data_IF_547592917719
#
_entry.id   IF_547592917719
#
_cell.length_a   1.000
_cell.length_b   1.000
_cell.length_c   1.000
_cell.angle_alpha   90.00
_cell.angle_beta   90.00
_cell.angle_gamma   90.00
#
_symmetry.space_group_name_H-M   'P 1'
#
loop_
_entity.id
_entity.type
_entity.pdbx_description
1 polymer ?
#
# COMPACT_ATOMS: atom_id res chain seq x y z
N UNK A 1 0.83 -2.15 3.98
CA UNK A 1 1.92 -1.51 2.97
C UNK A 1 2.91 -2.24 2.35
N UNK A 2 2.76 -3.37 1.95
CA UNK A 2 3.85 -4.29 2.00
C UNK A 2 3.05 -5.20 0.44
N UNK A 3 4.31 -5.88 -0.21
CA UNK A 3 3.73 -7.03 -0.53
C UNK A 3 4.80 -8.33 -0.54
N UNK A 4 4.70 -9.83 -0.13
CA UNK A 4 5.42 -10.45 -0.09
C UNK A 4 6.13 -10.69 -1.00
N UNK A 5 7.46 -11.70 -0.95
CA UNK A 5 8.08 -12.23 -1.69
C UNK A 5 8.24 -12.94 -2.84
N UNK A 6 6.95 -13.95 -2.42
CA UNK A 6 6.07 -14.96 -2.73
C UNK A 6 5.40 -14.47 -3.92
N UNK A 7 5.13 -13.41 -3.60
CA UNK A 7 3.81 -12.76 -4.95
C UNK A 7 4.64 -11.75 -6.13
N UNK A 8 6.14 -12.11 -6.19
CA UNK A 8 6.31 -11.41 -6.96
C UNK A 8 6.20 -11.99 -8.69
N UNK A 9 5.95 -13.26 -8.68
CA UNK A 9 6.47 -14.06 -9.80
C UNK A 9 4.94 -14.36 -10.36
N UNK A 10 3.95 -14.57 -9.88
CA UNK A 10 2.58 -14.38 -10.06
C UNK A 10 2.27 -12.75 -10.65
N UNK A 11 2.81 -11.85 -10.19
CA UNK A 11 2.81 -9.95 -10.99
C UNK A 11 3.59 -10.19 -12.16
N UNK A 12 4.18 -11.12 -12.76
CA UNK A 12 4.85 -10.79 -13.80
C UNK A 12 3.95 -10.99 -15.33
N UNK A 13 2.64 -11.41 -15.14
CA UNK A 13 1.38 -11.66 -16.49
C UNK A 13 1.12 -9.83 -16.01
N UNK A 14 1.30 -9.42 -15.18
CA UNK A 14 0.28 -7.82 -15.80
C UNK A 14 0.75 -7.07 -15.97
N UNK A 15 -1.05 -6.60 -16.29
CA UNK A 15 -0.34 -4.82 -17.79
C UNK A 15 0.03 -3.75 -16.27
N UNK A 16 0.15 -2.98 -17.36
CA UNK A 16 0.70 -1.44 -16.32
C UNK A 16 -0.20 -1.32 -15.28
N UNK A 17 -1.62 -0.84 -15.81
CA UNK A 17 -2.58 -0.68 -15.02
C UNK A 17 -2.38 -1.57 -13.84
N UNK A 18 -2.81 -2.99 -13.70
CA UNK A 18 -2.81 -3.86 -12.63
C UNK A 18 -1.39 -3.47 -11.82
N UNK A 19 -0.58 -3.89 -11.89
CA UNK A 19 1.07 -3.47 -11.42
C UNK A 19 0.55 -1.85 -10.83
N UNK A 20 -0.05 -1.02 -11.26
CA UNK A 20 0.07 -0.12 -10.54
C UNK A 20 -1.25 0.19 -9.27
N UNK A 21 -2.36 -0.84 -9.58
CA UNK A 21 -3.47 -1.11 -8.95
C UNK A 21 -3.24 -1.51 -7.78
N UNK A 22 -2.47 -2.88 -8.10
CA UNK A 22 -1.58 -3.71 -6.97
C UNK A 22 -0.80 -2.82 -6.02
N UNK A 23 0.03 -2.04 -6.32
CA UNK A 23 0.89 -1.17 -5.83
C UNK A 23 0.39 0.02 -5.38
N UNK A 24 -0.87 0.53 -5.14
CA UNK A 24 -1.98 1.23 -4.75
C UNK A 24 -2.93 0.57 -3.67
N UNK A 25 -3.35 -0.74 -3.89
CA UNK A 25 -4.44 -1.70 -3.10
C UNK A 25 -3.11 -1.51 -1.37
N UNK A 26 -1.98 -1.93 -2.01
CA UNK A 26 -1.04 -2.36 -1.11
C UNK A 26 -0.70 -1.73 -0.25
N UNK A 27 -0.84 0.05 -0.92
CA UNK A 27 -0.41 0.96 0.34
C UNK A 27 -1.44 0.93 1.28
N UNK A 28 -2.78 0.54 1.12
CA UNK A 28 -3.78 0.89 2.14
C UNK A 28 -4.34 -0.57 2.41
N UNK A 29 -3.56 -1.23 2.56
CA UNK A 29 -4.26 -2.73 2.94
C UNK A 29 -3.63 -3.08 4.89
N UNK A 30 -4.34 -3.28 5.37
CA UNK A 30 -4.36 -4.10 6.78
C UNK A 30 -3.15 -4.61 6.59
N UNK A 31 -2.57 -5.62 7.90
CA UNK A 31 -1.98 -7.08 7.81
C UNK A 31 -2.61 -8.00 7.27
N UNK A 32 -3.99 -8.60 6.57
CA UNK A 32 -4.67 -9.53 6.23
C UNK A 32 -4.74 -9.20 4.91
N UNK A 33 -3.98 -8.48 4.77
CA UNK A 33 -3.58 -8.04 2.90
C UNK A 33 -5.08 -7.28 2.65
N UNK A 34 -5.95 -6.66 3.28
CA UNK A 34 -7.33 -5.79 3.25
C UNK A 34 -7.53 -4.75 2.94
N UNK A 35 -7.88 -4.03 2.36
CA UNK A 35 -8.15 -2.74 2.06
C UNK A 35 -9.68 -2.32 2.02
N UNK A 36 -10.28 -1.52 3.25
CA UNK A 36 -11.57 -1.66 3.15
C UNK A 36 -11.92 -0.10 2.49
N UNK A 37 -12.85 -0.38 1.99
CA UNK A 37 -13.31 0.87 0.96
C UNK A 37 -12.91 1.64 0.42
N UNK A 38 -12.50 1.24 -0.77
CA UNK A 38 -11.63 1.71 -1.86
C UNK A 38 -12.47 2.32 -2.66
N UNK A 39 -12.74 3.54 -3.10
CA UNK A 39 -12.95 4.54 -3.58
C UNK A 39 -13.11 4.38 -5.07
N UNK A 40 -13.37 4.44 -6.38
CA UNK A 40 -13.00 4.39 -7.50
C UNK A 40 -12.07 5.43 -8.10
N UNK A 41 -13.30 6.15 -8.03
CA UNK A 41 -12.36 8.09 -8.43
C UNK A 41 -10.93 8.55 -7.63
N UNK A 42 -10.73 7.45 -5.93
CA UNK A 42 -9.50 8.14 -5.63
C UNK A 42 -8.56 7.20 -6.21
N UNK A 43 -9.29 5.68 -6.83
CA UNK A 43 -7.63 5.10 -7.59
C UNK A 43 -7.67 5.48 -8.90
N UNK A 44 -8.66 6.18 -9.18
CA UNK A 44 -8.77 6.63 -11.35
C UNK A 44 -7.62 8.14 -11.32
N UNK A 45 -8.05 9.05 -10.04
CA UNK A 45 -7.14 10.08 -9.65
C UNK A 45 -5.66 9.68 -9.27
N UNK A 46 -5.22 8.66 -8.47
CA UNK A 46 -4.19 8.24 -8.20
C UNK A 46 -3.63 7.41 -8.71
N UNK A 47 -3.74 6.66 -9.67
CA UNK A 47 -3.65 5.80 -10.82
C UNK A 47 -3.32 5.66 -11.84
N UNK A 48 -3.79 7.38 -12.32
CA UNK A 48 -4.28 7.89 -13.74
C UNK A 48 -4.92 6.29 -15.05
N UNK A 49 -6.33 5.67 -14.12
CA UNK A 49 -7.24 5.41 -14.74
C UNK A 49 -8.41 5.79 -15.28
N UNK A 50 -8.60 5.34 -16.09
CA UNK A 50 -10.10 5.90 -16.01
C UNK A 50 -11.02 4.70 -15.57
N UNK A 51 -12.69 5.51 -15.32
CA UNK A 51 -13.43 4.36 -14.60
C UNK A 51 -13.87 3.05 -15.05
N UNK A 52 -13.87 2.89 -16.30
CA UNK A 52 -13.77 1.70 -16.89
C UNK A 52 -12.97 1.35 -16.69
N UNK A 53 -11.06 0.98 -17.30
CA UNK A 53 -9.79 0.34 -16.72
C UNK A 53 -9.97 0.22 -15.32
N UNK A 54 -10.72 1.06 -14.65
CA UNK A 54 -10.94 0.38 -13.00
C UNK A 54 -11.52 -0.98 -12.75
N UNK A 55 -12.78 -0.54 -13.23
CA UNK A 55 -13.68 -2.34 -13.54
C UNK A 55 -12.65 -2.79 -13.89
N UNK A 56 -12.68 -2.99 -15.28
CA UNK A 56 -11.45 -4.09 -16.08
C UNK A 56 -10.49 -4.76 -15.01
N UNK A 57 -9.80 -4.03 -14.76
CA UNK A 57 -8.47 -4.01 -13.17
C UNK A 57 -9.26 -4.87 -12.67
N UNK A 58 -9.93 -4.74 -11.67
CA UNK A 58 -10.54 -5.61 -10.68
C UNK A 58 -11.07 -6.77 -11.01
N UNK A 59 -11.94 -7.13 -11.91
CA UNK A 59 -12.30 -8.28 -12.77
C UNK A 59 -11.00 -9.42 -13.30
N UNK A 60 -9.80 -8.92 -14.38
CA UNK A 60 -8.88 -9.17 -14.40
C UNK A 60 -7.97 -9.62 -13.45
N UNK A 61 -7.91 -8.99 -12.39
CA UNK A 61 -7.33 -9.14 -11.35
C UNK A 61 -7.80 -10.31 -10.30
N UNK A 62 -9.03 -10.30 -10.01
CA UNK A 62 -9.88 -11.66 -9.53
C UNK A 62 -9.69 -13.11 -10.77
N UNK A 63 -10.13 -12.82 -11.63
CA UNK A 63 -9.72 -13.59 -12.82
C UNK A 63 -8.49 -14.63 -12.51
N UNK A 64 -7.56 -13.98 -12.57
CA UNK A 64 -5.75 -13.90 -12.31
C UNK A 64 -5.88 -14.89 -11.07
N UNK A 65 -6.81 -14.52 -9.33
CA UNK A 65 -6.46 -15.46 -8.99
C UNK A 65 -5.61 -14.24 -7.58
N UNK A 66 -5.38 -12.97 -8.27
CA UNK A 66 -4.17 -12.13 -7.45
C UNK A 66 -5.41 -11.49 -6.36
N UNK A 67 -6.58 -10.86 -6.73
CA UNK A 67 -7.24 -10.28 -5.36
C UNK A 67 -8.18 -11.27 -5.45
N UNK A 68 -9.59 -10.87 -4.47
CA UNK A 68 -10.83 -11.08 -3.94
C UNK A 68 -11.49 -9.54 -3.88
N UNK A 69 -12.43 -9.02 -4.14
CA UNK A 69 -13.50 -8.20 -3.55
C UNK A 69 -14.42 -8.32 -3.42
N UNK A 70 -15.30 -7.54 -2.71
CA UNK A 70 -16.77 -6.94 -2.34
C UNK A 70 -17.22 -5.78 -2.29
N UNK A 71 -18.17 -5.51 -2.70
CA UNK A 71 -19.06 -4.46 -3.09
C UNK A 71 -19.12 -3.97 -2.10
N UNK A 72 -19.41 -3.05 -1.09
CA UNK A 72 -20.13 -2.10 -0.02
C UNK A 72 -20.42 -0.73 -0.21
N UNK A 73 -21.84 -0.79 -0.32
CA UNK A 73 -22.44 0.61 -0.97
C UNK A 73 -21.52 1.33 -2.30
N UNK A 74 -21.13 2.00 -2.40
CA UNK A 74 -20.16 2.67 -3.24
C UNK A 74 -18.55 2.32 -3.63
N UNK A 75 -18.03 1.77 -2.49
CA UNK A 75 -17.00 1.17 -2.38
C UNK A 75 -16.86 -0.26 -2.77
N UNK A 76 -15.41 -0.54 -2.61
CA UNK A 76 -14.57 -1.76 -2.73
C UNK A 76 -13.93 -2.39 -1.46
N UNK A 77 -14.24 -3.31 -0.63
CA UNK A 77 -13.31 -4.37 0.03
C UNK A 77 -12.68 -4.98 -0.89
N UNK A 78 -11.40 -5.20 -0.43
CA UNK A 78 -10.65 -5.42 -1.84
C UNK A 78 -9.03 -6.61 -0.76
N UNK A 79 -9.44 -7.70 -0.76
CA UNK A 79 -7.80 -8.47 -0.70
C UNK A 79 -7.25 -9.06 -1.48
N UNK A 80 -5.70 -8.69 -1.29
CA UNK A 80 -5.12 -9.61 -2.28
C UNK A 80 -4.44 -10.67 -1.40
N UNK A 81 -4.17 -11.62 -2.19
CA UNK A 81 -4.86 -13.02 -2.01
C UNK A 81 -3.25 -13.23 -1.70
N UNK A 82 -3.12 -14.21 -0.60
CA UNK A 82 -1.61 -14.72 -0.27
C UNK A 82 -0.11 -13.76 0.25
N UNK A 83 -1.09 -12.61 0.62
CA UNK A 83 -0.22 -11.45 1.21
C UNK A 83 -0.44 -11.40 2.72
N UNK A 84 -1.28 -12.16 3.67
CA UNK A 84 -0.89 -11.47 4.97
C UNK A 84 -0.13 -11.82 5.70
N UNK A 85 -0.22 -11.18 6.79
CA UNK A 85 0.75 -10.61 7.43
C UNK A 85 0.36 -10.81 9.07
N UNK A 86 -0.47 -11.52 9.06
CA UNK A 86 -1.14 -11.25 10.88
C UNK A 86 -0.63 -12.31 11.60
N UNK A 87 0.43 -13.19 11.04
CA UNK A 87 0.51 -14.70 11.71
C UNK A 87 1.97 -14.33 12.40
N UNK A 88 2.78 -14.78 13.00
CA UNK A 88 3.98 -14.88 13.81
C UNK A 88 4.98 -15.56 12.46
N UNK A 89 5.92 -14.42 12.22
CA UNK A 89 6.60 -15.05 11.73
C UNK A 89 7.02 -14.87 9.99
N UNK A 90 5.66 -14.01 9.61
CA UNK A 90 5.33 -13.45 8.08
C UNK A 90 6.02 -12.38 7.60
N UNK A 91 7.04 -11.83 8.81
CA UNK A 91 7.60 -10.84 8.44
C UNK A 91 9.05 -11.39 7.66
N UNK A 92 9.31 -12.73 8.60
CA UNK A 92 10.52 -12.82 8.06
C UNK A 92 10.80 -13.88 6.66
N UNK A 93 9.21 -14.06 5.79
CA UNK A 93 9.24 -14.68 4.58
C UNK A 93 9.89 -13.54 3.54
N UNK A 94 9.88 -12.11 3.89
CA UNK A 94 10.16 -11.15 3.05
C UNK A 94 9.03 -10.58 2.06
N UNK A 95 9.71 -9.06 2.06
CA UNK A 95 8.28 -8.35 1.52
C UNK A 95 9.13 -7.08 0.98
N UNK A 96 8.75 -6.54 -0.09
CA UNK A 96 8.19 -5.02 -0.42
C UNK A 96 7.44 -4.30 0.42
N UNK A 97 8.57 -3.54 0.86
CA UNK A 97 7.47 -2.06 1.27
C UNK A 97 7.29 -1.14 0.58
N UNK A 98 6.16 -0.96 -0.20
CA UNK A 98 5.40 -0.10 -0.71
C UNK A 98 5.40 1.29 -0.40
N UNK A 99 5.49 1.40 0.91
CA UNK A 99 5.17 2.85 1.64
C UNK A 99 6.41 3.93 1.07
N UNK A 100 7.38 3.36 0.58
CA UNK A 100 8.60 3.81 0.12
C UNK A 100 8.77 5.18 -1.07
N UNK A 101 9.04 6.38 -0.49
CA UNK A 101 8.99 7.54 -1.39
C UNK A 101 9.04 7.30 -3.19
N UNK A 102 10.11 6.29 -3.64
CA UNK A 102 10.19 5.91 -4.56
C UNK A 102 8.84 5.29 -5.44
N UNK A 103 8.21 5.36 -4.63
CA UNK A 103 6.60 4.17 -5.61
C UNK A 103 5.87 5.70 -5.81
N UNK A 104 5.95 6.63 -5.51
CA UNK A 104 5.26 8.16 -6.06
C UNK A 104 6.18 9.15 -6.60
N UNK A 105 7.14 8.43 -7.30
CA UNK A 105 7.77 9.55 -7.82
C UNK A 105 7.56 9.14 -9.79
N UNK A 106 7.52 10.71 -10.49
CA UNK A 106 7.38 10.65 -11.73
C UNK A 106 7.81 9.54 -12.11
N UNK A 107 9.78 9.26 -11.83
CA UNK A 107 10.51 8.10 -12.63
C UNK A 107 10.21 7.37 -12.18
N UNK A 108 9.39 6.77 -11.33
CA UNK A 108 8.80 5.21 -11.33
C UNK A 108 7.24 4.95 -11.82
N UNK A 109 6.71 6.12 -12.07
CA UNK A 109 5.58 6.32 -13.07
C UNK A 109 5.69 5.80 -14.62
N UNK A 110 6.80 6.50 -14.70
CA UNK A 110 6.70 6.52 -15.88
C UNK A 110 7.56 4.79 -16.59
N UNK A 111 7.86 4.17 -15.90
CA UNK A 111 7.81 2.37 -15.91
C UNK A 111 6.78 2.00 -16.62
N UNK A 112 7.46 0.96 -17.55
CA UNK A 112 6.42 0.29 -18.00
C UNK A 112 6.29 -1.33 -17.04
N UNK A 113 5.29 -1.72 -17.62
CA UNK A 113 4.54 -3.11 -16.36
C UNK A 113 6.08 -3.83 -15.79
N UNK A 114 6.74 -4.19 -17.34
CA UNK A 114 8.09 -5.29 -16.68
C UNK A 114 8.99 -4.61 -16.42
N UNK A 115 8.98 -3.63 -16.34
CA UNK A 115 10.09 -2.54 -16.03
C UNK A 115 10.12 -2.33 -14.28
N UNK A 116 8.57 -2.41 -14.10
CA UNK A 116 8.41 -2.18 -12.44
C UNK A 116 8.46 -3.29 -12.05
N UNK A 117 8.41 -4.48 -12.31
CA UNK A 117 8.31 -5.75 -12.40
C UNK A 117 10.07 -6.34 -11.96
N UNK A 118 10.63 -5.85 -12.44
CA UNK A 118 12.15 -5.99 -12.80
C UNK A 118 12.64 -5.37 -11.83
N UNK A 119 11.96 -4.37 -11.52
CA UNK A 119 12.78 -3.04 -10.41
C UNK A 119 12.21 -3.59 -8.48
N UNK A 120 11.24 -4.65 -8.97
CA UNK A 120 10.69 -5.34 -7.62
C UNK A 120 11.25 -6.09 -7.37
N UNK A 121 11.47 -7.09 -8.55
CA UNK A 121 12.70 -8.30 -7.94
C UNK A 121 14.44 -7.68 -8.21
N UNK A 122 14.49 -6.76 -8.81
CA UNK A 122 15.83 -6.15 -8.02
C UNK A 122 15.86 -5.90 -6.51
N UNK A 123 14.60 -4.80 -6.46
CA UNK A 123 14.55 -4.83 -4.34
C UNK A 123 14.94 -6.01 -4.00
N UNK A 124 13.94 -6.90 -4.04
CA UNK A 124 14.37 -8.44 -3.75
C UNK A 124 15.73 -8.83 -3.34
N UNK A 125 16.13 -9.15 -4.59
CA UNK A 125 17.58 -9.94 -4.29
C UNK A 125 18.56 -8.61 -3.53
N UNK A 126 18.50 -7.76 -4.01
CA UNK A 126 19.17 -6.83 -3.35
C UNK A 126 19.46 -6.58 -1.97
N UNK A 127 18.26 -6.76 -1.41
CA UNK A 127 18.04 -7.00 0.09
C UNK A 127 18.62 -7.89 0.66
N UNK A 128 18.43 -9.27 0.25
CA UNK A 128 18.62 -10.71 0.33
C UNK A 128 20.20 -10.55 0.22
N UNK A 129 20.88 -9.78 -0.74
CA UNK A 129 22.65 -9.59 -1.00
C UNK A 129 23.15 -8.64 -0.29
N UNK A 130 22.55 -8.18 0.83
CA UNK A 130 23.58 -6.77 1.84
C UNK A 130 23.37 -5.75 1.17
N UNK A 131 22.27 -5.60 -0.48
CA UNK A 131 22.53 -3.98 -0.67
C UNK A 131 23.11 -4.03 -2.27
N UNK A 132 23.80 -5.33 -2.64
CA UNK A 132 24.67 -5.36 -4.16
C UNK A 132 24.75 -6.81 -4.41
N UNK A 133 24.32 -7.55 -5.61
CA UNK A 133 23.70 -8.37 -6.27
C UNK A 133 24.84 -8.63 -7.38
N UNK A 134 25.24 -9.99 -7.78
CA UNK A 134 26.48 -10.18 -8.77
C UNK A 134 25.74 -11.75 -9.72
N UNK A 135 25.76 -11.37 -10.88
CA UNK A 135 24.63 -12.51 -11.64
C UNK A 135 26.22 -12.27 -13.60
N UNK A 136 26.22 -13.51 -13.23
CA UNK A 136 27.20 -13.86 -15.15
C UNK A 136 26.33 -13.07 -16.10
N UNK A 137 26.61 -12.53 -16.84
CA UNK A 137 26.18 -11.93 -18.08
C UNK A 137 25.04 -12.87 -18.87
N UNK A 138 25.41 -14.13 -19.08
CA UNK A 138 24.60 -15.33 -19.66
C UNK A 138 23.61 -15.38 -18.55
N UNK A 139 23.68 -15.77 -17.32
CA UNK A 139 22.68 -16.37 -16.45
C UNK A 139 21.59 -15.05 -16.17
N UNK A 140 22.36 -13.90 -16.27
CA UNK A 140 21.41 -12.86 -15.72
C UNK A 140 19.71 -12.51 -17.37
N UNK A 141 20.44 -12.75 -18.62
CA UNK A 141 19.59 -12.82 -19.50
C UNK A 141 18.72 -13.98 -19.26
N UNK A 142 19.07 -15.31 -19.05
CA UNK A 142 18.15 -15.87 -19.38
C UNK A 142 16.97 -16.16 -18.19
N UNK A 143 17.76 -16.07 -17.01
CA UNK A 143 16.64 -15.40 -16.36
C UNK A 143 15.47 -14.73 -16.21
N UNK A 144 15.97 -13.19 -16.73
CA UNK A 144 14.74 -12.77 -16.79
C UNK A 144 13.97 -12.54 -18.07
N UNK A 145 14.71 -12.84 -19.18
CA UNK A 145 14.05 -12.82 -20.19
C UNK A 145 12.82 -13.77 -20.48
N UNK A 146 12.96 -15.40 -19.32
CA UNK A 146 12.47 -16.26 -18.89
C UNK A 146 11.11 -15.57 -18.09
N UNK A 147 11.40 -15.09 -17.07
CA UNK A 147 10.71 -14.91 -16.20
C UNK A 147 9.82 -13.57 -16.61
N UNK A 148 10.32 -12.75 -17.69
CA UNK A 148 8.87 -11.50 -18.11
C UNK A 148 8.98 -12.18 -19.30
N UNK A 149 9.35 -12.92 -20.28
CA UNK A 149 8.43 -13.43 -21.53
C UNK A 149 9.27 -12.38 -22.57
N UNK A 150 10.31 -11.90 -22.75
CA UNK A 150 11.15 -10.56 -23.25
C UNK A 150 12.12 -10.97 -24.21
N UNK A 151 12.57 -10.29 -24.79
CA UNK A 151 13.84 -10.57 -25.65
C UNK A 151 15.33 -9.65 -25.26
N UNK A 152 16.41 -10.16 -25.50
CA UNK A 152 17.57 -9.80 -25.02
C UNK A 152 17.43 -8.32 -25.15
N UNK A 153 17.17 -7.73 -26.28
CA UNK A 153 16.90 -6.35 -26.65
C UNK A 153 16.17 -5.53 -25.91
N UNK A 154 15.05 -5.94 -25.62
CA UNK A 154 14.37 -5.56 -24.80
C UNK A 154 14.78 -5.58 -22.96
N UNK A 155 15.25 -6.50 -22.81
CA UNK A 155 15.67 -6.84 -21.26
C UNK A 155 17.07 -5.89 -21.05
N UNK A 156 17.58 -5.10 -22.15
CA UNK A 156 18.99 -4.22 -21.77
C UNK A 156 18.02 -2.81 -22.08
N UNK A 157 17.29 -2.67 -22.69
CA UNK A 157 16.76 -1.43 -22.29
C UNK A 157 16.00 -1.33 -20.98
N UNK A 158 15.53 -2.63 -20.40
CA UNK A 158 14.80 -2.15 -18.79
C UNK A 158 16.25 -2.02 -18.04
N UNK A 159 17.06 -2.37 -18.13
CA UNK A 159 18.40 -2.58 -17.12
C UNK A 159 19.15 -1.05 -17.78
N UNK A 160 18.95 -0.78 -18.26
CA UNK A 160 18.69 1.34 -18.89
C UNK A 160 18.25 2.03 -17.86
N UNK A 161 16.88 1.62 -18.06
CA UNK A 161 15.89 2.56 -17.41
C UNK A 161 15.92 2.40 -16.32
N UNK A 162 16.55 0.91 -15.50
CA UNK A 162 16.70 0.97 -14.41
C UNK A 162 18.08 1.07 -13.52
N UNK A 163 18.60 2.22 -14.19
CA UNK A 163 19.75 2.75 -13.96
C UNK A 163 19.72 4.03 -12.69
N UNK A 164 18.61 4.61 -13.08
CA UNK A 164 17.59 5.26 -12.28
C UNK A 164 17.60 5.34 -10.76
N UNK A 165 17.30 3.79 -10.25
CA UNK A 165 17.07 3.56 -9.25
C UNK A 165 18.10 2.57 -8.48
N UNK A 166 19.13 1.73 -9.59
CA UNK A 166 20.32 0.96 -9.00
C UNK A 166 21.66 0.92 -9.72
N UNK A 167 22.70 1.18 -9.25
CA UNK A 167 24.21 1.45 -9.81
C UNK A 167 24.28 -0.49 -10.86
N UNK A 168 24.25 -0.23 -11.81
CA UNK A 168 23.81 -1.31 -12.55
C UNK A 168 25.14 -1.02 -13.84
N UNK A 169 26.56 -1.96 -13.33
CA UNK A 169 27.55 -1.74 -14.25
C UNK A 169 28.01 -3.40 -14.25
N UNK A 170 29.12 -3.68 -15.51
CA UNK A 170 29.31 -4.89 -15.86
C UNK A 170 30.91 -4.79 -15.18
N UNK A 171 31.64 -6.27 -14.94
CA UNK A 171 32.93 -6.02 -14.30
C UNK A 171 32.80 -7.57 -14.71
N UNK A 172 34.10 -7.99 -15.02
CA UNK A 172 34.72 -9.10 -15.24
C UNK A 172 33.57 -10.31 -16.01
N UNK A 173 32.47 -10.54 -16.65
CA UNK A 173 31.59 -10.93 -17.40
C UNK A 173 30.57 -11.39 -16.63
N UNK A 174 30.23 -10.22 -15.37
CA UNK A 174 29.32 -10.44 -14.30
C UNK A 174 28.75 -8.49 -14.45
N UNK A 175 27.17 -9.31 -14.05
CA UNK A 175 26.73 -7.65 -13.86
C UNK A 175 26.63 -7.20 -12.69
N UNK A 176 26.56 -6.36 -11.68
CA UNK A 176 27.00 -5.83 -10.63
C UNK A 176 25.52 -5.04 -10.34
N UNK A 177 24.49 -5.49 -9.46
CA UNK A 177 23.44 -4.56 -9.15
C UNK A 177 22.94 -4.25 -7.51
N UNK A 178 23.47 -3.08 -7.52
CA UNK A 178 23.38 -2.45 -6.49
C UNK A 178 22.45 -1.32 -5.95
N UNK A 179 21.90 -1.64 -4.87
CA UNK A 179 21.34 -0.44 -4.07
C UNK A 179 21.38 0.49 -4.33
N UNK A 180 20.68 1.41 -4.54
CA UNK A 180 21.00 3.03 -4.35
C UNK A 180 20.41 3.90 -3.29
N UNK A 181 21.00 3.87 -2.25
CA UNK A 181 20.30 4.02 -0.82
C UNK A 181 19.26 5.57 -1.58
N UNK A 182 20.38 6.61 -1.75
CA UNK A 182 20.06 7.83 -1.95
C UNK A 182 18.19 7.87 -2.52
N UNK A 183 18.04 6.49 -3.72
CA UNK A 183 16.69 6.64 -4.16
C UNK A 183 15.69 5.99 -3.50
N UNK A 184 16.48 5.23 -2.38
CA UNK A 184 15.11 4.35 -1.94
C UNK A 184 15.06 4.48 -0.56
N UNK A 185 15.51 5.51 0.02
CA UNK A 185 15.94 5.55 1.90
C UNK A 185 14.98 6.95 1.83
N UNK A 186 14.27 7.15 0.93
CA UNK A 186 13.92 8.76 1.09
C UNK A 186 12.31 8.18 1.59
N UNK A 187 12.02 8.95 2.51
CA UNK A 187 10.91 8.13 3.04
C UNK A 187 9.61 9.20 3.33
N UNK A 188 7.97 8.78 3.03
CA UNK A 188 7.04 9.82 3.36
C UNK A 188 6.97 10.67 4.65
N UNK A 189 7.12 11.21 4.55
CA UNK A 189 6.43 12.08 5.94
C UNK A 189 5.56 11.62 6.56
N UNK A 190 4.55 11.04 6.22
CA UNK A 190 3.70 10.41 7.04
C UNK A 190 3.64 9.10 6.78
N UNK A 191 3.62 8.44 8.28
CA UNK A 191 3.83 6.83 8.51
C UNK A 191 3.05 6.08 8.28
N UNK A 192 3.13 4.65 8.28
CA UNK A 192 2.31 3.72 7.34
C UNK A 192 0.87 3.74 8.22
N UNK A 193 1.16 3.77 9.50
CA UNK A 193 0.01 3.95 10.23
C UNK A 193 -1.13 4.94 10.43
N UNK A 194 -0.33 5.96 10.16
CA UNK A 194 -1.08 7.19 9.64
C UNK A 194 -1.60 7.58 7.89
N UNK A 195 -1.00 6.86 7.22
CA UNK A 195 -1.80 6.49 5.78
C UNK A 195 -2.84 5.56 6.02
N UNK A 196 -3.04 4.56 6.61
CA UNK A 196 -4.03 3.89 6.86
C UNK A 196 -5.07 3.96 7.38
N UNK A 197 -4.60 4.92 8.76
CA UNK A 197 -5.90 5.81 9.94
C UNK A 197 -6.83 6.80 9.01
N UNK A 198 -6.07 7.50 8.35
CA UNK A 198 -6.48 8.47 7.21
C UNK A 198 -7.47 8.10 6.09
N UNK A 199 -6.74 7.01 5.66
CA UNK A 199 -7.96 6.18 4.36
C UNK A 199 -9.54 5.56 5.34
N UNK A 200 -8.84 5.19 6.37
CA UNK A 200 -10.13 4.81 6.95
C UNK A 200 -11.39 5.66 7.69
N UNK A 201 -10.33 7.19 7.73
CA UNK A 201 -11.82 7.79 8.35
C UNK A 201 -12.31 8.62 6.64
N UNK A 202 -11.65 8.87 6.04
CA UNK A 202 -12.21 8.92 4.77
C UNK A 202 -13.20 8.17 4.15
N UNK A 203 -13.24 6.52 4.49
CA UNK A 203 -14.12 5.60 4.42
C UNK A 203 -15.36 5.65 5.45
N UNK A 204 -15.15 6.01 6.41
CA UNK A 204 -16.14 5.87 7.74
C UNK A 204 -17.30 7.45 6.95
N UNK A 205 -16.31 8.34 6.56
CA UNK A 205 -17.30 9.48 5.98
C UNK A 205 -17.40 9.94 4.95
N UNK A 206 -17.34 9.14 4.02
CA UNK A 206 -17.70 8.74 2.94
C UNK A 206 -18.49 8.15 2.99
N UNK A 207 -19.17 6.99 3.52
CA UNK A 207 -19.95 6.00 4.03
C UNK A 207 -21.28 6.82 4.49
N UNK A 208 -20.95 7.75 5.83
CA UNK A 208 -21.70 8.38 6.49
C UNK A 208 -22.27 10.04 5.47
N UNK A 209 -21.86 10.04 4.39
CA UNK A 209 -22.42 11.19 3.85
C UNK A 209 -21.86 12.56 4.05
N UNK A 210 -20.55 12.45 4.56
CA UNK A 210 -20.15 13.68 5.20
C UNK A 210 -18.87 14.20 4.15
N UNK A 211 -20.01 15.50 3.57
CA UNK A 211 -19.23 16.01 2.27
C UNK A 211 -17.74 16.84 2.60
N UNK A 212 -17.71 17.37 3.75
CA UNK A 212 -16.85 18.14 4.16
C UNK A 212 -15.52 17.78 5.40
N UNK A 213 -14.64 16.60 5.05
CA UNK A 213 -13.38 16.59 5.98
C UNK A 213 -12.44 17.12 6.04
N UNK A 214 -12.31 18.61 6.57
CA UNK A 214 -11.04 19.46 6.88
C UNK A 214 -9.97 18.81 7.20
N UNK A 215 -8.79 18.70 6.25
CA UNK A 215 -7.75 17.81 7.04
C UNK A 215 -7.49 17.66 8.33
N UNK A 216 -7.25 19.06 9.12
CA UNK A 216 -6.89 19.17 10.23
C UNK A 216 -8.24 17.93 11.28
N UNK A 217 -9.48 18.10 10.83
CA UNK A 217 -10.20 17.00 11.59
C UNK A 217 -9.80 15.90 11.52
N UNK A 218 -9.44 15.39 10.14
CA UNK A 218 -9.49 14.57 10.05
C UNK A 218 -7.73 14.11 10.86
N UNK A 219 -6.94 14.82 10.80
CA UNK A 219 -5.57 14.31 11.59
C UNK A 219 -5.88 14.23 13.24
N UNK A 220 -6.60 15.02 13.50
CA UNK A 220 -7.15 15.12 15.31
C UNK A 220 -7.65 13.62 15.52
N UNK A 221 -9.15 12.96 14.41
CA UNK A 221 -9.53 12.02 14.94
C UNK A 221 -8.46 10.76 14.67
N UNK A 222 -7.70 10.83 13.51
CA UNK A 222 -6.27 9.74 13.52
C UNK A 222 -5.29 9.93 14.91
N UNK A 223 -5.34 11.19 15.88
CA UNK A 223 -4.81 11.15 17.24
C UNK A 223 -5.12 10.42 18.13
N UNK A 224 -6.76 10.44 17.91
CA UNK A 224 -7.72 10.16 19.09
C UNK A 224 -7.85 8.37 18.99
N UNK A 225 -7.78 8.18 17.65
CA UNK A 225 -7.50 6.76 17.15
C UNK A 225 -6.16 6.10 17.43
N UNK A 226 -5.09 6.57 17.81
CA UNK A 226 -3.72 6.09 18.53
C UNK A 226 -3.62 6.34 19.46
N UNK A 227 -4.33 7.02 20.60
CA UNK A 227 -4.64 6.87 21.89
C UNK A 227 -5.33 6.36 22.54
N UNK A 228 -6.15 5.55 21.56
CA UNK A 228 -7.15 4.99 22.26
C UNK A 228 -7.09 3.38 21.84
N UNK A 229 -6.32 3.02 20.67
CA UNK A 229 -6.48 1.72 20.07
C UNK A 229 -5.92 0.67 21.06
N UNK A 230 -5.45 0.78 21.95
CA UNK A 230 -5.16 -0.26 23.07
C UNK A 230 -6.09 0.05 24.00
N UNK A 231 -6.74 0.86 24.59
CA UNK A 231 -7.75 0.77 25.38
C UNK A 231 -8.88 0.21 24.40
N UNK A 232 -9.54 0.39 23.49
CA UNK A 232 -10.09 -0.76 22.75
C UNK A 232 -9.88 -1.95 22.62
N UNK A 233 -8.98 -2.12 22.66
CA UNK A 233 -8.72 -3.44 22.31
C UNK A 233 -8.66 -4.23 23.61
N UNK A 234 -8.30 -4.40 24.79
CA UNK A 234 -8.24 -4.53 26.30
C UNK A 234 -9.51 -4.21 26.98
N UNK A 235 -10.38 -3.30 26.46
CA UNK A 235 -11.36 -2.84 27.29
C UNK A 235 -12.75 -3.62 27.22
N UNK A 236 -12.70 -3.26 25.69
CA UNK A 236 -13.97 -3.74 25.35
C UNK A 236 -13.75 -4.62 23.95
N UNK A 237 -12.55 -5.15 23.61
CA UNK A 237 -12.15 -6.03 22.56
C UNK A 237 -12.37 -5.84 21.45
N UNK A 238 -12.52 -4.94 20.85
CA UNK A 238 -13.01 -4.17 19.19
C UNK A 238 -12.10 -2.98 18.63
N UNK A 239 -11.53 -3.73 17.75
CA UNK A 239 -10.80 -2.33 16.98
C UNK A 239 -11.18 -0.91 17.68
N UNK A 240 -10.06 0.05 16.75
CA UNK A 240 -10.67 1.23 17.73
C UNK A 240 -11.20 1.72 16.24
N UNK A 241 -11.42 0.82 14.86
CA UNK A 241 -12.14 1.74 14.07
C UNK A 241 -12.89 1.21 14.04
N UNK A 242 -13.40 0.14 14.01
CA UNK A 242 -14.67 -0.19 13.85
C UNK A 242 -15.64 1.11 15.59
N UNK A 243 -15.11 1.52 16.45
CA UNK A 243 -15.94 2.66 17.46
C UNK A 243 -15.71 3.70 16.91
N UNK A 244 -14.89 4.38 16.21
CA UNK A 244 -14.72 5.65 15.30
C UNK A 244 -15.65 5.38 14.05
N UNK A 245 -15.70 4.76 13.97
CA UNK A 245 -16.69 4.32 12.28
C UNK A 245 -18.27 4.55 12.89
N UNK A 246 -18.39 3.61 13.90
CA UNK A 246 -19.86 3.35 14.42
C UNK A 246 -20.13 5.27 15.12
N UNK A 247 -18.72 6.17 15.33
CA UNK A 247 -18.98 7.50 15.77
C UNK A 247 -18.99 8.38 15.17
N UNK A 248 -18.35 8.29 13.62
CA UNK A 248 -18.71 9.19 12.44
C UNK A 248 -19.94 8.64 11.92
N UNK A 249 -20.35 7.50 11.85
CA UNK A 249 -21.79 6.89 11.79
C UNK A 249 -23.21 7.36 12.07
N UNK A 250 -23.08 8.22 13.61
CA UNK A 250 -23.83 9.21 14.66
C UNK A 250 -23.72 10.52 13.60
N UNK A 251 -22.46 10.81 13.12
CA UNK A 251 -22.25 12.41 13.51
C UNK A 251 -22.72 12.64 12.58
N UNK A 252 -23.45 14.10 11.96
CA UNK A 252 -23.60 15.00 10.80
C UNK A 252 -22.36 15.90 10.38
N UNK A 253 -21.17 15.27 10.38
CA UNK A 253 -20.33 16.49 10.13
C UNK A 253 -18.56 15.51 10.71
N UNK A 254 -17.43 16.24 10.63
CA UNK A 254 -16.81 15.24 11.21
C UNK A 254 -15.96 16.56 12.05
N UNK A 255 -16.70 16.46 13.45
CA UNK A 255 -16.24 17.07 14.23
C UNK A 255 -14.92 16.34 15.55
N UNK A 256 -13.90 16.57 15.65
CA UNK A 256 -12.99 16.11 16.07
C UNK A 256 -13.39 15.91 17.54
N UNK A 257 -13.51 16.78 18.25
CA UNK A 257 -14.64 17.20 20.14
C UNK A 257 -15.12 16.19 19.72
N UNK A 258 -16.12 16.24 19.13
CA UNK A 258 -17.57 15.36 19.00
C UNK A 258 -17.38 13.59 19.18
N UNK A 259 -16.41 13.61 17.92
CA UNK A 259 -15.94 12.31 17.58
C UNK A 259 -15.13 11.87 18.94
N UNK A 260 -14.44 12.32 19.72
CA UNK A 260 -13.40 12.17 21.11
C UNK A 260 -14.80 12.19 22.16
N UNK A 261 -15.60 12.78 22.29
CA UNK A 261 -16.66 12.53 23.68
C UNK A 261 -17.68 11.81 23.29
N UNK A 262 -17.88 11.32 21.99
CA UNK A 262 -18.41 9.93 21.45
C UNK A 262 -17.58 8.53 21.78
N UNK A 263 -16.12 8.45 21.38
CA UNK A 263 -14.81 7.34 21.58
C UNK A 263 -14.86 6.53 22.63
N UNK A 264 -14.77 8.57 23.78
CA UNK A 264 -14.73 8.05 25.46
C UNK A 264 -15.93 7.22 26.17
N UNK A 265 -16.68 8.19 25.83
CA UNK A 265 -18.66 7.64 26.24
C UNK A 265 -18.29 6.02 26.35
N UNK A 266 -18.35 5.46 24.68
CA UNK A 266 -18.00 3.76 24.26
C UNK A 266 -16.79 3.23 24.98
N UNK A 267 -15.71 4.13 24.79
CA UNK A 267 -14.86 3.11 25.82
C UNK A 267 -15.56 3.43 28.19
N UNK A 268 -16.10 3.64 28.41
CA UNK A 268 -16.40 3.98 29.67
C UNK A 268 -15.89 4.89 30.44
N UNK A 269 -14.72 5.62 29.52
CA UNK A 269 -14.12 6.89 30.50
C UNK A 269 -14.38 7.98 30.44
N UNK A 270 -15.38 7.63 31.59
CA UNK A 270 -16.06 9.29 32.41
C UNK A 270 -15.46 10.73 32.38
N UNK A 271 -16.01 11.59 31.97
CA UNK A 271 -14.81 12.61 32.22
C UNK A 271 -15.27 13.29 33.68
N UNK A 272 -13.77 13.13 34.56
CA UNK A 272 -13.96 14.11 35.90
C UNK A 272 -13.76 15.17 35.38
N UNK A 273 -15.04 15.57 35.81
CA UNK A 273 -15.63 17.57 35.48
C UNK A 273 -14.61 18.76 35.10
N UNK A 274 -12.81 18.74 35.08
CA UNK A 274 -12.35 19.57 34.87
C UNK A 274 -12.14 19.78 33.37
N UNK A 275 -12.74 19.13 32.62
CA UNK A 275 -12.10 19.30 30.65
C UNK A 275 -13.49 20.13 30.05
N UNK A 276 -14.19 20.67 30.63
CA UNK A 276 -15.32 21.43 30.10
C UNK A 276 -15.03 22.93 30.07
N UNK A 277 -14.12 23.30 30.02
CA UNK A 277 -13.76 24.96 29.37
C UNK A 277 -12.75 24.41 27.87
N UNK A 278 -12.96 25.45 26.86
CA UNK A 278 -11.72 25.62 25.81
C UNK A 278 -12.55 24.12 24.16
#
# INVERSE_FOLDING_TARGET
MKIKYSLLDKLNSLTNKEVDFILYVARYQDDYGCIRGMYYRDVCENADMCKQTFYDTLRSLQAQGIITYSRVNQDYDITILDNDFSYPGAYHEGYINVSRQVFHTRRFHELKAKEKLLLLHFMKITHSASGSYQIGIGKLYTKYMQLLGVTKRVLRGYLHSLKKFFAIGIKDGKYFISYLRTVFNDRVEISETDQYMRHLVGVSCRRAKIKNCAPAAVKDVVTIMKQYRKEAQESIGRSIFEIVDDCICQAKELNSKYIHKLVRHTLGLIWSGQEMEF
#
